data_IF_917318801275
#
_entry.id   IF_917318801275
#
_cell.length_a   1.000
_cell.length_b   1.000
_cell.length_c   1.000
_cell.angle_alpha   90.00
_cell.angle_beta   90.00
_cell.angle_gamma   90.00
#
_symmetry.space_group_name_H-M   'P 1'
#
loop_
_entity.id
_entity.type
_entity.pdbx_description
1 polymer ?
#
# COMPACT_ATOMS: atom_id res chain seq x y z
N UNK A 1 -32.20 -27.80 45.59
CA UNK A 1 -31.48 -26.57 45.83
C UNK A 1 -30.09 -26.45 45.34
N UNK A 2 -29.70 -25.90 43.66
CA UNK A 2 -29.68 -24.10 43.54
C UNK A 2 -28.20 -23.86 43.73
N UNK A 3 -27.28 -23.95 43.04
CA UNK A 3 -26.17 -23.67 42.39
C UNK A 3 -25.49 -24.00 40.90
N UNK A 4 -25.81 -23.76 40.20
CA UNK A 4 -24.97 -23.75 38.96
C UNK A 4 -24.67 -22.56 38.43
N UNK A 5 -22.85 -22.91 38.80
CA UNK A 5 -22.13 -21.10 39.37
C UNK A 5 -22.66 -20.69 37.46
N UNK A 6 -23.39 -19.71 37.49
CA UNK A 6 -24.04 -19.83 36.26
C UNK A 6 -22.59 -18.96 35.53
N UNK A 7 -23.10 -18.34 34.34
CA UNK A 7 -21.98 -18.41 32.86
C UNK A 7 -21.06 -17.14 33.69
N UNK A 8 -19.75 -17.54 33.83
CA UNK A 8 -18.44 -16.35 33.21
C UNK A 8 -19.02 -15.50 32.63
N UNK A 9 -18.82 -14.31 32.87
CA UNK A 9 -19.42 -13.17 31.83
C UNK A 9 -17.95 -13.09 31.01
N UNK A 10 -18.18 -13.61 29.46
CA UNK A 10 -16.75 -13.19 29.05
C UNK A 10 -17.29 -12.36 28.97
N UNK A 11 -16.20 -10.99 29.43
CA UNK A 11 -16.08 -9.98 28.93
C UNK A 11 -15.52 -9.67 27.45
N UNK A 12 -16.69 -9.25 26.58
CA UNK A 12 -16.08 -9.02 25.22
C UNK A 12 -15.20 -7.80 25.29
N UNK A 13 -14.09 -7.94 25.45
CA UNK A 13 -13.20 -6.55 25.44
C UNK A 13 -13.55 -5.85 24.31
N UNK A 14 -13.89 -5.49 23.38
CA UNK A 14 -14.26 -4.77 22.51
C UNK A 14 -12.61 -4.36 21.96
N UNK A 15 -12.10 -4.71 21.87
CA UNK A 15 -10.65 -4.81 21.44
C UNK A 15 -10.64 -4.47 19.55
N UNK A 16 -11.88 -4.84 18.58
CA UNK A 16 -11.89 -4.36 17.29
C UNK A 16 -11.50 -3.08 17.00
N UNK A 17 -10.82 -2.54 16.20
CA UNK A 17 -10.67 -0.99 15.37
C UNK A 17 -10.96 -0.87 14.25
N UNK A 18 -11.92 0.24 14.16
CA UNK A 18 -11.88 0.71 12.98
C UNK A 18 -11.45 2.45 12.97
N UNK A 19 -10.51 2.06 11.46
CA UNK A 19 -10.20 3.26 11.14
C UNK A 19 -10.30 4.07 9.92
N UNK A 20 -11.04 5.48 10.08
CA UNK A 20 -10.97 5.53 8.29
C UNK A 20 -10.48 7.01 8.28
N UNK A 21 -10.12 7.23 6.84
CA UNK A 21 -10.05 8.42 6.48
C UNK A 21 -10.59 9.34 6.12
N UNK A 22 -10.76 10.27 6.71
CA UNK A 22 -12.05 11.10 6.77
C UNK A 22 -11.99 11.84 5.22
N UNK A 23 -10.69 12.59 4.84
CA UNK A 23 -11.07 13.18 3.57
C UNK A 23 -11.25 12.55 2.18
N UNK A 24 -11.05 10.34 2.23
CA UNK A 24 -10.68 9.84 1.08
C UNK A 24 -11.81 8.90 1.41
N UNK A 25 -12.70 8.98 2.46
CA UNK A 25 -13.49 7.71 2.91
C UNK A 25 -13.17 6.34 3.06
N UNK A 26 -11.72 6.19 2.76
CA UNK A 26 -11.21 4.92 3.13
C UNK A 26 -11.09 4.23 4.67
N UNK A 27 -11.47 2.99 5.04
CA UNK A 27 -12.02 2.76 6.32
C UNK A 27 -10.88 0.95 5.97
N UNK A 28 -10.25 0.78 7.04
CA UNK A 28 -9.42 0.22 7.52
C UNK A 28 -10.33 -0.77 9.07
N UNK A 29 -9.94 -2.04 8.85
CA UNK A 29 -10.13 -2.70 10.17
C UNK A 29 -9.22 -3.96 10.23
N UNK A 30 -9.71 -3.70 12.00
CA UNK A 30 -8.46 -5.04 12.55
C UNK A 30 -9.17 -5.63 13.89
N UNK A 31 -9.16 -7.09 13.78
CA UNK A 31 -9.71 -7.32 15.17
C UNK A 31 -9.24 -8.69 15.25
N UNK A 32 -8.21 -8.71 15.28
CA UNK A 32 -7.16 -10.44 15.05
C UNK A 32 -6.72 -10.38 16.54
N UNK A 33 -6.71 -9.40 17.29
CA UNK A 33 -5.81 -9.55 18.42
C UNK A 33 -7.00 -9.18 20.05
N UNK A 34 -6.49 -9.48 20.83
CA UNK A 34 -7.41 -9.28 21.93
C UNK A 34 -6.89 -7.99 22.62
N UNK A 35 -5.85 -7.05 21.89
CA UNK A 35 -5.11 -5.39 22.51
C UNK A 35 -5.96 -5.04 21.31
N UNK A 36 -6.57 -4.07 22.15
CA UNK A 36 -6.88 -2.74 21.13
C UNK A 36 -5.59 -1.97 20.76
N UNK A 37 -4.38 -1.76 21.33
CA UNK A 37 -3.15 -1.30 20.77
C UNK A 37 -2.81 -1.83 19.40
N UNK A 38 -2.73 -3.22 19.64
CA UNK A 38 -2.40 -4.02 18.44
C UNK A 38 -3.15 -3.80 17.53
N UNK A 39 -3.94 -3.81 17.86
CA UNK A 39 -5.12 -4.10 16.57
C UNK A 39 -5.55 -2.17 16.10
N UNK A 40 -5.27 -1.63 16.81
CA UNK A 40 -5.15 -0.12 16.22
C UNK A 40 -3.91 -0.13 15.60
N UNK A 41 -2.37 -0.63 15.59
CA UNK A 41 -1.57 -0.84 14.78
C UNK A 41 -1.85 -1.33 13.28
N UNK A 42 -2.18 -2.59 13.42
CA UNK A 42 -2.61 -3.37 12.61
C UNK A 42 -3.92 -2.45 11.43
N UNK A 43 -4.55 -1.79 11.79
CA UNK A 43 -5.40 -1.18 11.14
C UNK A 43 -4.70 0.18 10.53
N UNK A 44 -3.60 0.48 11.14
CA UNK A 44 -3.39 1.42 10.78
C UNK A 44 -2.44 1.41 9.83
N UNK A 45 -1.55 0.50 9.50
CA UNK A 45 -0.83 -0.16 8.72
C UNK A 45 -1.64 -0.93 7.54
N UNK A 46 -2.44 -1.24 7.66
CA UNK A 46 -3.69 -1.69 6.39
C UNK A 46 -4.44 0.30 6.15
N UNK A 47 -4.79 0.71 6.72
CA UNK A 47 -5.32 2.23 6.05
C UNK A 47 -3.59 2.85 5.05
N UNK A 48 -2.53 2.60 5.52
CA UNK A 48 -1.65 3.23 5.07
C UNK A 48 -1.13 2.74 3.50
N UNK A 49 -1.36 1.33 3.68
CA UNK A 49 -1.94 0.85 2.55
C UNK A 49 -2.54 0.76 0.95
N UNK A 50 -3.82 0.88 1.85
CA UNK A 50 -5.26 1.35 0.94
C UNK A 50 -4.99 3.05 0.72
N UNK A 51 -4.95 3.54 1.58
CA UNK A 51 -4.56 5.21 0.89
C UNK A 51 -3.28 5.13 0.15
N UNK A 52 -2.00 4.24 -0.05
CA UNK A 52 -1.36 4.11 -0.75
C UNK A 52 -1.65 3.96 -2.10
N UNK A 53 -2.77 2.48 -1.99
CA UNK A 53 -3.43 2.28 -3.54
C UNK A 53 -3.82 3.22 -4.23
N UNK A 54 -4.93 3.40 -3.57
CA UNK A 54 -6.55 4.06 -3.93
C UNK A 54 -6.25 5.51 -4.43
N UNK A 55 -5.45 6.34 -3.34
CA UNK A 55 -5.40 8.12 -3.84
C UNK A 55 -4.12 8.45 -4.33
N UNK A 56 -4.89 9.09 -5.29
CA UNK A 56 -3.41 9.66 -5.93
C UNK A 56 -4.11 11.05 -6.11
N UNK A 57 -2.92 12.24 -6.41
CA UNK A 57 -3.11 13.78 -6.54
C UNK A 57 -3.34 13.80 -8.24
N UNK A 58 -4.30 14.37 -8.95
CA UNK A 58 -4.46 14.84 -10.09
C UNK A 58 -3.02 15.74 -10.32
N UNK A 59 -1.62 15.24 -10.50
CA UNK A 59 -0.69 15.37 -10.48
C UNK A 59 -0.15 15.63 -12.14
N UNK A 60 0.05 16.97 -12.70
CA UNK A 60 0.19 16.63 -14.02
C UNK A 60 1.31 16.03 -14.59
N UNK A 61 1.31 15.32 -15.95
CA UNK A 61 2.32 14.65 -16.27
C UNK A 61 3.61 15.04 -16.65
N UNK A 62 4.22 14.71 -16.12
CA UNK A 62 5.60 15.47 -15.59
C UNK A 62 6.50 16.17 -14.66
N UNK A 63 5.12 15.89 -13.86
CA UNK A 63 5.36 16.63 -12.08
C UNK A 63 5.86 15.78 -11.48
N UNK A 64 6.34 14.67 -11.84
CA UNK A 64 6.86 13.72 -11.02
C UNK A 64 8.21 13.74 -10.01
N UNK A 65 7.89 13.89 -8.35
CA UNK A 65 9.11 13.96 -7.83
C UNK A 65 9.36 12.98 -6.57
N UNK A 66 9.95 12.19 -6.63
CA UNK A 66 10.52 11.33 -5.54
C UNK A 66 10.11 12.05 -4.02
N UNK A 67 9.97 11.19 -3.27
CA UNK A 67 9.86 11.77 -1.75
C UNK A 67 11.51 11.31 -1.48
N UNK A 68 12.09 12.60 -0.59
CA UNK A 68 12.80 12.68 0.40
C UNK A 68 13.42 11.31 0.98
N UNK A 69 12.17 10.77 1.74
CA UNK A 69 12.23 9.81 2.58
C UNK A 69 12.93 8.18 1.77
N UNK A 70 12.61 7.74 0.34
CA UNK A 70 12.34 7.36 -0.40
C UNK A 70 14.26 7.07 -1.04
N UNK A 71 14.92 8.04 -0.90
CA UNK A 71 15.78 8.55 -1.74
C UNK A 71 17.27 7.14 -1.23
N UNK A 72 17.69 7.52 -0.14
CA UNK A 72 18.07 6.66 0.80
C UNK A 72 17.99 4.71 0.32
N UNK A 73 16.86 4.83 0.02
CA UNK A 73 16.72 3.13 -0.08
C UNK A 73 16.51 2.93 -1.67
N UNK A 74 16.41 3.65 -1.96
CA UNK A 74 16.47 3.32 -4.31
C UNK A 74 17.79 3.97 -4.91
N UNK A 75 18.52 3.30 -4.80
CA UNK A 75 19.96 3.86 -5.38
C UNK A 75 19.82 2.78 -6.66
N UNK A 76 19.98 3.05 -7.76
CA UNK A 76 20.36 3.24 -9.34
C UNK A 76 21.11 1.76 -9.38
N UNK A 77 22.18 1.66 -8.45
CA UNK A 77 23.14 -0.11 -8.54
C UNK A 77 22.72 -0.46 -7.16
N UNK A 78 22.20 -0.34 -6.66
CA UNK A 78 21.62 -1.05 -5.38
C UNK A 78 20.37 -1.85 -5.88
N UNK A 79 19.97 -3.06 -4.81
CA UNK A 79 18.70 -3.61 -4.87
C UNK A 79 18.15 -2.63 -3.96
N UNK A 80 16.95 -2.80 -4.55
CA UNK A 80 15.64 -2.15 -3.72
C UNK A 80 15.65 -3.06 -2.43
N UNK A 81 16.14 -2.09 -0.68
CA UNK A 81 16.12 -2.47 0.08
C UNK A 81 14.85 -2.85 1.47
N UNK A 82 13.89 -2.07 0.45
CA UNK A 82 12.20 -1.58 1.37
C UNK A 82 11.41 -2.99 0.92
N UNK A 83 11.17 -3.56 2.10
CA UNK A 83 10.00 -4.57 2.27
C UNK A 83 8.91 -4.17 2.93
N UNK A 84 7.87 -5.01 3.01
CA UNK A 84 6.43 -5.16 3.45
C UNK A 84 6.65 -4.91 5.21
N UNK A 85 7.75 -4.82 5.82
CA UNK A 85 7.75 -4.66 7.00
C UNK A 85 7.93 -2.84 7.27
N UNK A 86 8.76 -3.00 6.74
CA UNK A 86 9.58 -0.89 6.84
C UNK A 86 7.99 -0.23 6.41
N UNK A 87 8.09 0.38 7.47
CA UNK A 87 6.53 1.69 7.30
C UNK A 87 6.91 2.52 6.58
N UNK A 88 7.94 2.86 5.46
CA UNK A 88 8.17 2.95 4.25
C UNK A 88 7.25 2.59 3.14
N UNK A 89 6.93 1.45 3.05
CA UNK A 89 6.69 0.52 2.06
C UNK A 89 4.95 1.03 1.84
N UNK A 90 4.09 1.66 2.34
CA UNK A 90 3.42 2.39 1.49
C UNK A 90 3.71 3.53 1.22
N UNK A 91 4.32 4.28 1.27
CA UNK A 91 5.02 4.98 0.71
C UNK A 91 5.73 5.18 -0.94
N UNK A 92 6.57 3.50 -0.81
CA UNK A 92 7.26 3.48 -2.14
C UNK A 92 6.16 2.30 -3.30
N UNK A 93 5.14 2.27 -2.72
CA UNK A 93 3.80 0.97 -3.44
C UNK A 93 3.28 3.07 -4.34
N UNK A 94 2.98 4.17 -3.43
CA UNK A 94 2.17 5.34 -4.43
C UNK A 94 2.71 5.65 -4.96
N UNK A 95 4.25 6.03 -4.92
CA UNK A 95 5.41 7.03 -5.19
C UNK A 95 5.57 5.79 -6.74
N UNK A 96 5.60 4.68 -6.61
CA UNK A 96 5.84 3.81 -8.34
C UNK A 96 4.28 3.70 -8.70
N UNK A 97 3.26 4.58 -8.24
CA UNK A 97 1.98 4.16 -8.78
C UNK A 97 1.76 5.50 -9.48
N UNK A 98 2.31 6.79 -9.02
CA UNK A 98 2.37 8.21 -9.13
C UNK A 98 3.26 8.31 -10.45
N UNK A 99 4.22 7.42 -10.16
CA UNK A 99 5.60 7.73 -11.68
C UNK A 99 5.00 6.73 -12.78
N UNK A 100 4.10 5.69 -12.64
CA UNK A 100 3.52 4.95 -13.12
C UNK A 100 1.90 5.78 -14.14
N UNK A 101 1.56 6.45 -13.32
CA UNK A 101 0.37 7.57 -13.67
C UNK A 101 1.16 8.85 -14.65
N UNK A 102 2.48 9.55 -14.22
CA UNK A 102 2.92 10.36 -14.50
C UNK A 102 3.53 9.80 -16.03
N UNK A 103 3.74 8.41 -16.22
CA UNK A 103 4.50 8.28 -17.61
C UNK A 103 3.40 7.71 -18.53
N UNK A 104 2.25 7.99 -17.82
CA UNK A 104 0.87 7.28 -18.60
C UNK A 104 1.25 6.11 -19.19
N UNK A 105 0.96 5.30 -17.57
CA UNK A 105 0.91 3.90 -17.47
C UNK A 105 1.80 3.14 -18.40
N UNK A 106 3.63 3.72 -19.00
CA UNK A 106 4.44 2.87 -19.87
C UNK A 106 5.72 2.66 -18.36
N UNK A 107 5.81 1.30 -18.14
CA UNK A 107 6.60 0.84 -17.11
C UNK A 107 8.02 1.21 -17.34
N UNK A 108 8.82 1.21 -18.43
CA UNK A 108 10.23 1.84 -18.44
C UNK A 108 10.54 3.33 -18.11
N UNK A 109 9.52 4.31 -18.76
CA UNK A 109 9.21 5.19 -18.12
C UNK A 109 9.27 5.10 -16.76
N UNK A 110 8.13 4.80 -16.08
CA UNK A 110 8.13 4.92 -15.25
C UNK A 110 9.09 4.41 -13.30
N UNK A 111 10.20 3.77 -14.81
CA UNK A 111 11.18 2.90 -13.73
C UNK A 111 12.37 3.52 -13.65
N UNK A 112 12.24 4.57 -14.77
CA UNK A 112 13.16 5.72 -15.05
C UNK A 112 12.96 6.72 -14.17
N UNK A 113 11.77 7.09 -13.81
CA UNK A 113 11.58 8.65 -12.78
C UNK A 113 12.00 8.25 -11.43
N UNK A 114 11.98 6.96 -11.22
CA UNK A 114 12.04 6.53 -10.04
C UNK A 114 13.66 5.83 -9.98
N UNK A 115 14.64 6.00 -10.66
CA UNK A 115 16.21 5.45 -11.26
C UNK A 115 16.16 4.13 -10.84
N UNK A 116 15.00 3.37 -11.23
CA UNK A 116 15.75 1.67 -11.38
C UNK A 116 15.26 0.99 -12.73
N UNK A 117 15.61 -0.17 -12.94
CA UNK A 117 15.77 -0.70 -14.23
C UNK A 117 14.46 -1.36 -14.47
N UNK A 118 13.84 -1.12 -14.92
CA UNK A 118 12.38 -1.88 -15.83
C UNK A 118 12.26 -3.42 -15.08
N UNK A 119 13.59 -4.32 -14.93
CA UNK A 119 12.90 -5.53 -14.69
C UNK A 119 12.65 -5.61 -13.30
N UNK A 120 13.84 -4.81 -12.03
CA UNK A 120 13.28 -4.33 -10.78
C UNK A 120 11.94 -3.89 -10.76
N UNK A 121 11.52 -2.76 -11.56
CA UNK A 121 10.06 -2.32 -11.25
C UNK A 121 9.03 -3.55 -10.84
N UNK A 122 9.45 -4.27 -12.35
CA UNK A 122 8.25 -5.32 -12.90
C UNK A 122 8.48 -6.58 -11.49
N UNK A 123 9.30 -6.75 -11.13
CA UNK A 123 10.04 -7.74 -9.97
C UNK A 123 9.37 -7.14 -8.78
N UNK A 124 9.00 -5.80 -8.68
CA UNK A 124 8.77 -4.81 -7.65
C UNK A 124 7.16 -5.15 -7.39
N UNK A 125 6.52 -5.05 -8.65
CA UNK A 125 5.14 -4.88 -8.93
C UNK A 125 4.35 -6.28 -8.33
N UNK A 126 4.90 -7.13 -9.36
CA UNK A 126 5.08 -8.77 -9.27
C UNK A 126 4.76 -9.70 -7.61
N UNK A 127 5.59 -8.42 -6.10
CA UNK A 127 5.57 -9.26 -5.41
C UNK A 127 4.39 -8.67 -4.61
N UNK A 128 3.56 -8.03 -4.71
CA UNK A 128 2.45 -7.44 -3.82
C UNK A 128 1.05 -7.32 -5.00
N UNK A 129 0.19 -8.31 -5.00
CA UNK A 129 -1.40 -8.77 -5.87
C UNK A 129 -1.83 -7.40 -5.61
N UNK A 130 -2.30 -6.85 -4.42
CA UNK A 130 -2.73 -5.54 -4.33
C UNK A 130 -2.03 -3.87 -5.09
N UNK A 131 -0.91 -4.02 -5.06
CA UNK A 131 -0.08 -2.56 -5.91
C UNK A 131 -0.36 -3.53 -7.35
N UNK A 132 -0.09 -4.59 -7.70
CA UNK A 132 -0.18 -5.30 -9.15
C UNK A 132 -1.81 -4.84 -9.99
N UNK A 133 -2.36 -5.34 -8.98
CA UNK A 133 -3.91 -4.97 -9.81
C UNK A 133 -4.61 -3.35 -9.98
N UNK A 134 -3.71 -2.80 -8.75
CA UNK A 134 -3.41 -1.16 -9.00
C UNK A 134 -2.86 -0.34 -9.53
N UNK A 135 -1.91 -0.98 -10.26
CA UNK A 135 -0.63 -0.83 -11.69
C UNK A 135 -1.62 -0.87 -12.73
N UNK A 136 -2.31 -2.13 -13.05
CA UNK A 136 -2.99 -2.50 -14.19
C UNK A 136 -4.46 -1.71 -14.26
N UNK A 137 -5.16 -1.24 -13.10
CA UNK A 137 -6.39 -0.21 -13.21
C UNK A 137 -5.88 1.20 -13.79
N UNK A 138 -4.70 1.26 -13.18
CA UNK A 138 -4.18 2.19 -14.03
C UNK A 138 -3.77 2.57 -15.54
N UNK A 139 -3.34 0.99 -15.90
CA UNK A 139 -2.66 0.97 -17.42
C UNK A 139 -3.90 1.09 -18.22
N UNK A 140 -4.88 0.59 -17.65
CA UNK A 140 -6.44 0.39 -18.47
C UNK A 140 -6.93 1.72 -18.48
N UNK A 141 -6.42 2.78 -17.33
CA UNK A 141 -7.07 4.20 -17.65
C UNK A 141 -6.52 5.00 -18.98
N UNK A 142 -5.06 4.37 -19.14
CA UNK A 142 -4.44 5.07 -20.42
C UNK A 142 -4.78 4.06 -22.06
N UNK A 143 -5.92 2.92 -21.62
CA UNK A 143 -6.00 2.25 -22.53
C UNK A 143 -4.85 0.51 -22.79
N UNK A 144 -4.33 1.01 -22.29
CA UNK A 144 -2.62 -0.03 -22.35
C UNK A 144 -3.54 -1.46 -22.40
N UNK A 145 -2.45 -2.73 -21.87
CA UNK A 145 -2.94 -3.62 -22.18
C UNK A 145 -2.60 -4.16 -20.23
N UNK A 146 -3.27 -4.90 -20.10
CA UNK A 146 -2.76 -5.24 -18.35
C UNK A 146 -1.42 -6.27 -18.28
N UNK A 147 -0.43 -5.74 -17.61
CA UNK A 147 0.87 -6.80 -17.10
C UNK A 147 0.30 -8.08 -17.15
N UNK A 148 1.38 -9.17 -17.06
CA UNK A 148 0.98 -10.39 -16.74
C UNK A 148 1.97 -10.41 -16.11
N UNK A 149 1.74 -11.56 -14.87
CA UNK A 149 3.03 -11.67 -13.91
C UNK A 149 3.52 -13.24 -14.87
N UNK A 150 4.51 -12.86 -15.06
CA UNK A 150 5.70 -13.84 -15.48
C UNK A 150 6.24 -14.64 -14.41
#
# INVERSE_FOLDING_TARGET
>A
MASGPGGQKRNRTYSAVRLTHLPTGLAAIAEDSRSQNENKHKALKRLRMAIALHVRKNTPVGSFCMPEQLREYIKPDAPLQINMKNPLYPLLCATTLDALYCAAGKVGAAAALISISTGRFNKFLSKDTDLFSAANELRSLFHLKPLKIV
#
